data_IF_011759477112
#
_entry.id   IF_011759477112
#
_cell.length_a   1.000
_cell.length_b   1.000
_cell.length_c   1.000
_cell.angle_alpha   90.00
_cell.angle_beta   90.00
_cell.angle_gamma   90.00
#
_symmetry.space_group_name_H-M   'P 1'
#
loop_
_entity.id
_entity.type
_entity.pdbx_description
1 polymer ?
#
# COMPACT_ATOMS: atom_id res chain seq x y z
N UNK A 1 21.41 9.73 -18.86
CA UNK A 1 22.16 8.84 -17.89
C UNK A 1 20.86 7.80 -17.72
N UNK A 2 21.67 6.45 -16.84
CA UNK A 2 20.47 5.52 -16.66
C UNK A 2 19.92 5.73 -15.23
N UNK A 3 18.64 5.35 -14.94
CA UNK A 3 17.80 5.12 -14.09
C UNK A 3 17.12 4.25 -13.74
N UNK A 4 17.24 3.86 -12.29
CA UNK A 4 16.23 2.62 -12.37
C UNK A 4 15.13 2.89 -10.72
N UNK A 5 13.95 2.58 -11.07
CA UNK A 5 12.73 2.80 -9.98
C UNK A 5 13.42 1.49 -8.75
N UNK A 6 13.30 2.36 -7.55
CA UNK A 6 13.36 1.65 -5.93
C UNK A 6 12.27 2.17 -5.16
N UNK A 7 11.08 0.49 -5.05
CA UNK A 7 9.88 1.21 -4.31
C UNK A 7 10.45 0.23 -3.16
N UNK A 8 9.34 0.77 -2.65
CA UNK A 8 8.15 0.11 -0.93
C UNK A 8 7.29 -0.12 -0.52
N UNK A 9 6.84 -1.17 -0.25
CA UNK A 9 5.33 -1.21 0.28
C UNK A 9 4.84 -0.70 1.64
N UNK A 10 4.19 0.94 1.67
CA UNK A 10 4.14 1.45 2.74
C UNK A 10 2.68 2.01 3.25
N UNK A 11 2.62 2.52 4.28
CA UNK A 11 1.09 2.98 4.97
C UNK A 11 0.64 1.61 5.25
N UNK A 12 1.15 0.19 6.06
CA UNK A 12 0.66 -1.41 5.85
C UNK A 12 0.31 -1.17 7.78
N UNK A 13 0.30 -0.26 8.35
CA UNK A 13 -0.48 0.39 9.79
C UNK A 13 -1.80 -0.04 9.38
N UNK A 14 -2.39 -0.38 10.63
CA UNK A 14 -3.94 -0.58 10.72
C UNK A 14 -4.96 0.26 11.94
N UNK A 15 -5.17 1.32 11.85
CA UNK A 15 -5.87 2.02 13.41
C UNK A 15 -5.21 2.51 14.17
N UNK A 16 -4.27 1.81 14.94
CA UNK A 16 -3.87 1.87 16.22
C UNK A 16 -2.36 1.47 16.09
N UNK A 17 -2.60 0.02 15.23
CA UNK A 17 -1.53 -0.21 14.86
C UNK A 17 -0.50 0.59 13.81
N UNK A 18 1.12 0.78 14.45
CA UNK A 18 1.77 0.86 13.41
C UNK A 18 2.67 0.37 13.00
N UNK A 19 3.03 0.48 11.85
CA UNK A 19 4.17 -0.60 10.82
C UNK A 19 5.03 0.16 10.00
N UNK A 20 6.20 -0.08 9.96
CA UNK A 20 7.36 0.30 9.13
C UNK A 20 7.63 1.66 9.72
N UNK A 21 8.51 2.81 9.23
CA UNK A 21 8.67 3.95 8.96
C UNK A 21 8.93 4.53 7.78
N UNK A 22 6.86 4.63 7.34
CA UNK A 22 7.17 4.85 6.07
C UNK A 22 7.80 6.57 5.69
N UNK A 23 7.97 7.40 6.71
CA UNK A 23 8.44 8.78 6.29
C UNK A 23 10.12 8.90 6.32
N UNK A 24 11.09 7.81 6.47
CA UNK A 24 11.91 7.71 6.56
C UNK A 24 12.25 6.79 5.04
N UNK A 25 11.19 6.05 4.98
CA UNK A 25 11.85 5.54 3.43
C UNK A 25 10.98 5.79 2.54
N UNK A 26 10.16 6.96 2.45
CA UNK A 26 9.77 8.09 1.81
C UNK A 26 11.03 9.00 1.05
N UNK A 27 11.88 9.15 1.53
CA UNK A 27 12.96 10.49 1.74
C UNK A 27 14.44 9.17 0.74
N UNK A 28 14.39 7.88 0.22
CA UNK A 28 15.13 6.67 -0.06
C UNK A 28 14.06 6.61 -1.41
N UNK A 29 13.16 6.10 -1.39
CA UNK A 29 12.43 5.66 -2.80
C UNK A 29 11.71 6.42 -3.75
N UNK A 30 12.03 6.06 -4.85
CA UNK A 30 11.14 6.98 -5.72
C UNK A 30 9.81 5.88 -6.54
N UNK A 31 9.09 5.31 -5.96
CA UNK A 31 7.78 4.87 -6.07
C UNK A 31 7.49 4.40 -4.77
N UNK A 32 5.93 4.13 -3.82
CA UNK A 32 5.76 3.93 -3.01
C UNK A 32 4.10 3.05 -2.96
N UNK A 33 3.89 1.76 -3.12
CA UNK A 33 2.93 0.62 -3.52
C UNK A 33 2.41 1.19 -1.70
N UNK A 34 1.30 1.68 -1.45
CA UNK A 34 0.50 2.26 -0.93
C UNK A 34 -0.66 1.10 -0.35
N UNK A 35 -1.03 0.45 0.59
CA UNK A 35 -2.00 -0.35 0.82
C UNK A 35 -3.30 -0.06 0.96
N UNK A 36 -4.47 -0.62 0.42
CA UNK A 36 -5.59 -0.03 0.25
C UNK A 36 -6.71 -0.60 1.33
N UNK A 37 -6.65 -0.75 1.94
CA UNK A 37 -7.60 -0.93 3.13
C UNK A 37 -7.87 -2.80 3.20
N UNK A 38 -7.23 -3.53 2.72
CA UNK A 38 -7.45 -5.12 2.68
C UNK A 38 -6.94 -5.77 3.54
N UNK A 39 -5.54 -5.84 2.84
CA UNK A 39 -5.03 -6.50 3.66
C UNK A 39 -4.31 -5.72 5.12
N UNK A 40 -3.98 -4.61 4.65
CA UNK A 40 -3.64 -3.42 5.51
C UNK A 40 -4.28 -1.75 5.49
N UNK A 41 -3.97 -1.09 5.78
CA UNK A 41 -4.00 0.57 6.39
C UNK A 41 -5.57 0.79 6.19
N UNK A 42 -5.85 1.63 6.88
CA UNK A 42 -7.15 2.73 6.49
C UNK A 42 -6.97 3.80 5.80
N UNK A 43 -8.22 4.74 5.66
CA UNK A 43 -8.49 5.74 5.13
C UNK A 43 -7.73 6.95 5.55
N UNK A 44 -7.17 6.73 6.91
CA UNK A 44 -6.18 7.96 7.38
C UNK A 44 -5.11 7.69 7.05
N UNK A 45 -4.61 6.58 7.33
CA UNK A 45 -2.86 6.26 6.90
C UNK A 45 -3.06 6.09 5.44
N UNK A 46 -3.94 5.90 4.51
CA UNK A 46 -3.53 6.00 3.17
C UNK A 46 -3.75 7.54 2.89
N UNK A 47 -4.41 8.45 3.19
CA UNK A 47 -4.18 10.28 3.12
C UNK A 47 -3.23 10.47 3.61
N UNK A 48 -2.80 10.09 4.68
CA UNK A 48 -1.13 10.51 5.11
C UNK A 48 -0.15 9.90 4.17
N UNK A 49 0.06 8.61 3.68
CA UNK A 49 1.44 8.71 3.36
C UNK A 49 1.32 8.79 1.96
N UNK A 50 -0.03 9.13 1.31
CA UNK A 50 -0.07 9.84 0.01
C UNK A 50 0.55 11.23 -0.03
N UNK A 51 -0.14 12.27 1.04
CA UNK A 51 0.53 13.24 0.78
C UNK A 51 1.95 13.36 0.85
N UNK A 52 2.41 12.56 2.09
CA UNK A 52 3.75 12.47 2.26
C UNK A 52 4.96 12.35 0.96
N UNK A 53 4.08 11.10 0.22
CA UNK A 53 4.99 10.83 -0.93
C UNK A 53 4.98 12.11 -2.12
N UNK A 54 3.55 12.59 -2.49
CA UNK A 54 3.77 14.01 -2.98
C UNK A 54 4.74 14.84 -2.67
N UNK A 55 4.52 15.12 -1.50
CA UNK A 55 5.55 16.22 -0.89
C UNK A 55 7.23 15.90 -1.26
N UNK A 56 7.49 14.44 -1.58
CA UNK A 56 8.40 14.22 -1.57
C UNK A 56 8.75 13.58 -3.23
N UNK A 57 7.80 13.82 -4.01
CA UNK A 57 7.74 13.38 -5.09
C UNK A 57 7.96 12.05 -5.66
N UNK A 58 7.80 11.66 -4.89
CA UNK A 58 7.44 9.87 -4.98
C UNK A 58 6.31 9.30 -5.81
N UNK A 59 6.37 8.47 -6.76
CA UNK A 59 5.34 8.00 -7.45
C UNK A 59 4.35 7.17 -6.43
N UNK A 60 2.92 7.31 -6.21
CA UNK A 60 2.51 6.45 -5.89
C UNK A 60 1.66 5.59 -6.79
N UNK A 61 1.51 4.21 -5.93
CA UNK A 61 0.99 3.33 -6.41
C UNK A 61 -0.32 2.16 -5.44
N UNK A 62 -1.08 1.65 -5.92
CA UNK A 62 -2.10 1.23 -4.94
C UNK A 62 -1.53 -0.64 -4.81
N UNK A 63 -1.15 -0.89 -3.54
CA UNK A 63 -1.01 -2.12 -3.59
C UNK A 63 -1.86 -2.63 -2.41
N UNK A 64 -2.87 -3.94 -4.11
CA UNK A 64 -3.44 -3.92 -3.68
C UNK A 64 -3.28 -5.50 -3.20
N UNK A 65 -4.89 -6.20 -1.75
CA UNK A 65 -4.46 -7.24 -1.72
C UNK A 65 -5.84 -8.29 -0.90
N UNK A 66 -5.60 -9.51 -1.00
CA UNK A 66 -7.06 -10.43 -0.42
C UNK A 66 -7.25 -9.21 1.06
N UNK A 67 -8.84 -9.47 0.80
CA UNK A 67 -9.62 -8.72 2.06
C UNK A 67 -9.42 -9.85 3.33
N UNK A 68 -7.88 -9.80 3.72
CA UNK A 68 -7.86 -10.94 4.26
C UNK A 68 -6.60 -9.66 5.55
N UNK A 69 -7.27 -8.84 5.98
CA UNK A 69 -6.67 -8.19 7.54
C UNK A 69 -5.81 -8.59 8.69
N UNK A 70 -6.51 -10.10 9.65
CA UNK A 70 -6.22 -11.02 9.83
C UNK A 70 -4.47 -11.67 9.46
N UNK A 71 -4.52 -12.17 8.94
CA UNK A 71 -3.32 -12.78 7.93
C UNK A 71 -2.62 -12.07 6.92
N UNK A 72 -2.70 -10.35 7.13
CA UNK A 72 -2.29 -9.33 6.46
C UNK A 72 -1.94 -9.67 4.46
N UNK A 73 -2.98 -10.12 4.53
CA UNK A 73 -3.01 -10.67 2.90
C UNK A 73 -2.07 -11.44 2.29
N UNK A 74 -1.12 -11.85 3.42
CA UNK A 74 -0.37 -13.20 3.13
C UNK A 74 -0.78 -15.07 2.99
N UNK A 75 -2.14 -15.05 3.18
CA UNK A 75 -3.03 -16.08 2.56
C UNK A 75 -3.61 -16.78 1.37
N UNK A 76 -3.08 -17.65 0.73
CA UNK A 76 -4.27 -17.82 -0.23
C UNK A 76 -5.72 -18.02 0.03
N UNK A 77 -6.57 -17.62 -0.74
CA UNK A 77 -7.85 -17.53 -0.95
C UNK A 77 -8.29 -17.68 -2.28
N UNK A 78 -8.86 -19.02 -2.16
CA UNK A 78 -9.43 -19.38 -3.01
C UNK A 78 -10.67 -18.44 -3.74
N UNK A 79 -10.26 -17.30 -4.64
CA UNK A 79 -11.87 -16.02 -4.74
C UNK A 79 -12.05 -16.51 -6.47
N UNK A 80 -13.53 -16.50 -6.81
CA UNK A 80 -13.52 -16.48 -8.52
C UNK A 80 -13.10 -15.26 -9.12
N UNK A 81 -12.61 -15.19 -10.26
CA UNK A 81 -11.96 -14.32 -11.54
C UNK A 81 -12.55 -13.03 -11.23
N UNK A 82 -13.72 -12.69 -11.30
CA UNK A 82 -14.55 -11.81 -11.55
C UNK A 82 -14.92 -11.05 -10.08
N UNK A 83 -15.05 -11.74 -8.98
CA UNK A 83 -15.25 -11.37 -7.50
C UNK A 83 -14.05 -10.49 -7.52
N UNK A 84 -12.89 -11.25 -7.59
CA UNK A 84 -11.32 -10.58 -7.43
C UNK A 84 -10.73 -9.31 -8.78
N UNK A 85 -11.65 -9.42 -9.37
CA UNK A 85 -11.31 -8.23 -10.34
C UNK A 85 -11.87 -7.01 -9.87
N UNK A 86 -13.23 -7.23 -9.37
CA UNK A 86 -14.05 -5.82 -8.36
C UNK A 86 -13.39 -5.46 -6.96
N UNK A 87 -12.79 -6.63 -6.25
CA UNK A 87 -11.87 -6.18 -5.15
C UNK A 87 -10.38 -5.62 -5.94
N UNK A 88 -10.03 -5.77 -6.63
CA UNK A 88 -9.12 -4.80 -7.10
C UNK A 88 -9.64 -3.16 -7.89
N UNK A 89 -10.54 -3.38 -8.88
CA UNK A 89 -11.23 -2.25 -8.56
C UNK A 89 -11.45 -0.80 -7.94
N UNK A 90 -12.15 -2.07 -6.46
CA UNK A 90 -12.62 -0.79 -5.09
C UNK A 90 -11.45 -0.47 -4.57
N UNK A 91 -10.29 -0.96 -4.73
CA UNK A 91 -9.28 -0.92 -4.10
C UNK A 91 -8.33 0.05 -4.72
#
# INVERSE_FOLDING_TARGET
MTAIDLNSDLGEGFGHWALGDDDALLDIVTSANVACGFHASDASIMRRVCERAVQQGVAIGAQVGYRDLPGFGRRFIDIEPAALTQDVIYQ
#
